data_IF_849159144407
#
_entry.id   IF_849159144407
#
_cell.length_a   1.000
_cell.length_b   1.000
_cell.length_c   1.000
_cell.angle_alpha   90.00
_cell.angle_beta   90.00
_cell.angle_gamma   90.00
#
_symmetry.space_group_name_H-M   'P 1'
#
loop_
_entity.id
_entity.type
_entity.pdbx_description
1 polymer ?
#
# COMPACT_ATOMS: atom_id res chain seq x y z
N UNK A 1 31.77 17.81 -3.63
CA UNK A 1 31.00 17.07 -4.06
C UNK A 1 30.95 17.21 -5.74
N UNK A 2 31.58 16.75 -6.47
CA UNK A 2 32.16 17.09 -7.49
C UNK A 2 30.78 15.80 -8.29
N UNK A 3 29.88 16.46 -8.74
CA UNK A 3 28.88 15.10 -9.69
C UNK A 3 29.44 14.85 -11.38
N UNK A 4 30.09 14.02 -10.74
CA UNK A 4 31.21 14.00 -12.40
C UNK A 4 30.04 13.46 -13.64
N UNK A 5 30.14 14.70 -14.61
CA UNK A 5 29.25 14.18 -15.42
C UNK A 5 29.51 12.73 -16.28
N UNK A 6 28.55 11.71 -15.91
CA UNK A 6 28.50 10.19 -16.53
C UNK A 6 28.82 10.58 -17.88
N UNK A 7 29.43 9.41 -18.46
CA UNK A 7 29.73 9.57 -19.95
C UNK A 7 28.82 9.03 -20.66
N UNK A 8 28.33 9.52 -22.05
CA UNK A 8 27.60 9.08 -23.06
C UNK A 8 27.03 7.07 -22.77
N UNK A 9 28.27 7.04 -22.68
CA UNK A 9 28.31 5.32 -22.59
C UNK A 9 27.69 4.44 -21.47
N UNK A 10 28.00 5.35 -20.38
CA UNK A 10 27.33 4.64 -18.69
C UNK A 10 26.02 4.88 -19.20
N UNK A 11 25.38 6.38 -19.94
CA UNK A 11 23.93 6.52 -19.79
C UNK A 11 23.21 5.99 -20.44
N UNK A 12 23.93 5.49 -21.76
CA UNK A 12 23.14 3.84 -22.73
C UNK A 12 22.79 2.51 -21.79
N UNK A 13 23.82 2.50 -21.35
CA UNK A 13 24.09 1.02 -20.36
C UNK A 13 22.91 1.26 -19.23
N UNK A 14 22.91 2.03 -18.29
CA UNK A 14 22.13 2.61 -17.63
C UNK A 14 20.30 2.46 -18.24
N UNK A 15 20.51 2.99 -19.20
CA UNK A 15 18.89 3.16 -20.22
C UNK A 15 18.14 1.69 -20.34
N UNK A 16 19.51 1.05 -21.13
CA UNK A 16 19.39 -0.37 -21.57
C UNK A 16 18.82 -0.79 -20.34
N UNK A 17 19.60 -1.50 -19.23
CA UNK A 17 19.34 -2.15 -18.24
C UNK A 17 18.46 -2.24 -17.33
N UNK A 18 18.19 -0.61 -17.17
CA UNK A 18 16.99 -0.04 -16.37
C UNK A 18 15.63 -0.32 -17.40
N UNK A 19 15.98 -0.18 -18.92
CA UNK A 19 14.46 -0.99 -19.31
C UNK A 19 14.11 -2.02 -19.03
N UNK A 20 15.10 -3.05 -18.81
CA UNK A 20 15.39 -4.69 -18.64
C UNK A 20 14.79 -4.94 -17.25
N UNK A 21 15.19 -4.10 -16.54
CA UNK A 21 14.74 -4.41 -14.81
C UNK A 21 13.21 -3.78 -14.84
N UNK A 22 12.99 -2.81 -15.55
CA UNK A 22 11.62 -2.18 -16.07
C UNK A 22 10.55 -3.51 -16.40
N UNK A 23 11.06 -4.13 -17.55
CA UNK A 23 10.26 -5.42 -18.02
C UNK A 23 9.86 -6.59 -17.76
N UNK A 24 10.77 -6.36 -16.09
CA UNK A 24 10.24 -7.72 -15.36
C UNK A 24 8.77 -7.61 -14.71
N UNK A 25 8.39 -6.46 -14.50
CA UNK A 25 7.21 -6.15 -13.63
C UNK A 25 6.49 -5.73 -14.76
N UNK A 26 6.16 -5.95 -15.98
CA UNK A 26 5.53 -5.93 -16.60
C UNK A 26 4.65 -7.39 -17.48
N UNK A 27 5.27 -8.54 -16.51
CA UNK A 27 4.90 -9.96 -16.77
C UNK A 27 3.59 -9.89 -16.53
N UNK A 28 2.47 -10.46 -17.31
CA UNK A 28 1.66 -11.12 -16.58
C UNK A 28 1.29 -12.38 -16.07
N UNK A 29 2.10 -13.41 -16.04
CA UNK A 29 2.60 -14.62 -15.64
C UNK A 29 3.57 -15.11 -14.68
N UNK A 30 3.44 -15.32 -13.67
CA UNK A 30 4.87 -15.80 -13.07
C UNK A 30 5.76 -16.74 -13.41
N UNK A 31 4.87 -17.63 -14.50
CA UNK A 31 6.20 -18.35 -15.33
C UNK A 31 6.99 -17.36 -16.36
N UNK A 32 6.50 -16.20 -16.81
CA UNK A 32 7.21 -15.39 -17.36
C UNK A 32 7.80 -14.25 -17.13
N UNK A 33 7.80 -14.31 -15.96
CA UNK A 33 8.60 -13.36 -14.57
C UNK A 33 10.07 -13.81 -14.07
N UNK A 34 9.83 -15.48 -14.33
CA UNK A 34 10.86 -16.21 -13.63
C UNK A 34 11.53 -16.25 -14.83
N UNK A 35 11.46 -16.51 -16.22
CA UNK A 35 12.34 -16.25 -17.25
C UNK A 35 13.04 -15.65 -17.33
N UNK A 36 12.27 -14.40 -17.54
CA UNK A 36 12.95 -12.56 -17.36
C UNK A 36 13.76 -12.57 -16.31
N UNK A 37 13.50 -13.14 -14.81
CA UNK A 37 14.25 -12.72 -13.52
C UNK A 37 15.83 -13.26 -14.00
N UNK A 38 15.72 -14.92 -14.10
CA UNK A 38 16.91 -15.80 -14.97
C UNK A 38 17.81 -14.82 -15.70
N UNK A 39 17.07 -14.28 -16.65
CA UNK A 39 17.57 -13.49 -17.79
C UNK A 39 18.54 -12.32 -16.97
N UNK A 40 17.68 -11.61 -16.46
CA UNK A 40 18.39 -10.74 -15.63
C UNK A 40 19.67 -11.12 -14.90
N UNK A 41 19.71 -12.03 -14.14
CA UNK A 41 20.48 -12.82 -13.08
C UNK A 41 21.69 -13.16 -13.96
N UNK A 42 21.76 -13.92 -15.17
CA UNK A 42 22.74 -13.81 -15.94
C UNK A 42 23.30 -13.03 -16.45
N UNK A 43 22.95 -11.78 -16.43
CA UNK A 43 23.39 -9.99 -16.98
C UNK A 43 23.90 -9.40 -15.50
N UNK A 44 23.92 -10.18 -14.69
CA UNK A 44 23.65 -8.98 -12.87
C UNK A 44 25.31 -8.68 -12.83
N UNK A 45 26.45 -9.33 -13.13
CA UNK A 45 27.66 -9.07 -13.13
C UNK A 45 28.36 -7.79 -14.12
N UNK A 46 27.32 -7.51 -15.12
CA UNK A 46 27.61 -6.78 -16.21
C UNK A 46 26.78 -5.47 -15.60
N UNK A 47 26.20 -5.63 -14.47
CA UNK A 47 25.57 -4.78 -14.05
C UNK A 47 25.87 -3.13 -13.67
N UNK A 48 26.03 -1.89 -14.02
CA UNK A 48 26.27 -0.65 -13.63
C UNK A 48 26.33 -1.01 -11.90
N UNK A 49 27.46 -0.84 -11.12
CA UNK A 49 27.49 -1.31 -9.53
C UNK A 49 26.26 -0.18 -8.85
N UNK A 50 25.68 0.91 -9.30
CA UNK A 50 24.59 1.46 -9.49
C UNK A 50 23.47 0.74 -9.11
N UNK A 51 22.75 -0.28 -10.55
CA UNK A 51 21.91 -0.42 -10.78
C UNK A 51 22.05 -1.99 -9.59
N UNK A 52 23.01 -2.65 -9.25
CA UNK A 52 23.32 -3.96 -8.32
C UNK A 52 22.71 -3.41 -7.46
N UNK A 53 23.56 -2.06 -6.38
CA UNK A 53 23.12 -1.33 -5.24
C UNK A 53 21.47 -1.15 -5.53
N UNK A 54 20.89 -0.43 -6.16
CA UNK A 54 19.26 -0.64 -6.44
C UNK A 54 18.87 -1.76 -6.23
N UNK A 55 18.83 -2.65 -6.43
CA UNK A 55 18.72 -4.15 -6.79
C UNK A 55 19.03 -4.92 -5.81
N UNK A 56 19.70 -4.44 -4.73
CA UNK A 56 19.46 -5.76 -3.33
C UNK A 56 19.39 -4.97 -2.59
N UNK A 57 19.28 -3.74 -2.35
CA UNK A 57 18.14 -2.77 -1.51
C UNK A 57 16.71 -2.46 -1.81
N UNK A 58 16.52 -2.68 -2.80
CA UNK A 58 15.24 -2.18 -3.18
C UNK A 58 14.09 -3.44 -3.74
N UNK A 59 14.77 -4.16 -4.39
CA UNK A 59 14.22 -4.64 -5.75
C UNK A 59 13.85 -6.32 -4.80
N UNK A 60 15.09 -6.72 -4.25
CA UNK A 60 15.11 -8.02 -3.55
C UNK A 60 14.22 -7.93 -2.12
N UNK A 61 14.91 -7.07 -1.21
CA UNK A 61 13.93 -6.58 -0.37
C UNK A 61 12.11 -6.38 -0.59
N UNK A 62 11.88 -5.75 -1.21
CA UNK A 62 10.04 -5.83 -1.36
C UNK A 62 9.69 -6.55 -2.89
N UNK A 63 10.25 -7.10 -2.60
CA UNK A 63 10.09 -8.06 -4.15
C UNK A 63 8.66 -8.81 -4.04
N UNK A 64 8.78 -9.42 -3.17
CA UNK A 64 6.93 -10.16 -2.85
C UNK A 64 5.85 -9.34 -2.39
N UNK A 65 6.35 -8.06 -2.40
CA UNK A 65 5.23 -6.83 -2.43
C UNK A 65 4.99 -6.64 -4.12
N UNK A 66 6.28 -6.54 -4.59
CA UNK A 66 6.01 -6.17 -6.16
C UNK A 66 5.38 -6.65 -6.93
N UNK A 67 5.48 -8.14 -6.73
CA UNK A 67 4.89 -9.43 -7.32
C UNK A 67 3.40 -10.05 -7.11
N UNK A 68 2.85 -9.67 -6.15
CA UNK A 68 1.58 -9.83 -5.36
C UNK A 68 0.54 -9.95 -6.37
N UNK A 69 0.58 -9.15 -7.56
CA UNK A 69 -0.45 -8.94 -8.54
C UNK A 69 -0.40 -10.36 -9.34
N UNK A 70 0.99 -11.21 -9.23
CA UNK A 70 1.08 -12.32 -10.12
C UNK A 70 0.11 -13.56 -9.37
N UNK A 71 0.07 -12.87 -8.20
CA UNK A 71 -0.86 -14.34 -7.53
C UNK A 71 -2.13 -14.12 -7.02
N UNK A 72 -2.34 -12.91 -6.79
CA UNK A 72 -3.93 -12.81 -6.69
C UNK A 72 -4.53 -11.76 -7.80
N UNK A 73 -5.20 -12.10 -8.54
CA UNK A 73 -6.12 -11.52 -9.79
C UNK A 73 -6.69 -10.28 -9.87
N UNK A 74 -7.37 -10.19 -8.29
CA UNK A 74 -7.79 -9.34 -7.46
C UNK A 74 -7.05 -8.14 -7.42
N UNK A 75 -5.80 -8.00 -7.29
CA UNK A 75 -4.76 -6.89 -7.12
C UNK A 75 -4.50 -6.61 -8.55
N UNK A 76 -4.64 -5.14 -8.91
CA UNK A 76 -4.29 -4.59 -10.19
C UNK A 76 -3.02 -4.10 -9.84
N UNK A 77 -2.12 -4.53 -11.35
CA UNK A 77 -0.71 -4.05 -11.77
C UNK A 77 -0.44 -2.54 -11.62
N UNK A 78 -1.39 -1.88 -11.85
CA UNK A 78 -1.04 -0.28 -12.00
C UNK A 78 -1.90 0.17 -11.10
N UNK A 79 -1.34 1.00 -10.29
CA UNK A 79 -1.81 1.89 -9.25
C UNK A 79 -2.49 3.00 -10.10
N UNK A 80 -2.83 3.54 -11.32
CA UNK A 80 -3.61 4.10 -11.72
C UNK A 80 -5.13 4.47 -11.49
N UNK A 81 -5.76 3.65 -10.60
CA UNK A 81 -7.19 4.10 -9.55
C UNK A 81 -6.90 5.13 -8.40
N UNK A 82 -5.37 4.61 -7.60
CA UNK A 82 -5.14 5.17 -6.39
C UNK A 82 -4.75 6.66 -6.95
N UNK A 83 -4.12 6.60 -7.82
CA UNK A 83 -3.43 7.72 -8.29
C UNK A 83 -3.91 8.55 -8.99
N UNK A 84 -5.39 8.10 -9.71
CA UNK A 84 -6.27 8.91 -10.23
C UNK A 84 -7.18 9.74 -9.05
N UNK A 85 -7.67 8.59 -7.90
CA UNK A 85 -8.30 8.88 -7.18
C UNK A 85 -7.46 9.98 -6.07
N UNK A 86 -6.21 9.90 -5.91
CA UNK A 86 -5.47 10.95 -5.17
C UNK A 86 -4.84 12.27 -6.07
N UNK A 87 -5.20 12.24 -7.77
CA UNK A 87 -4.68 13.32 -8.03
C UNK A 87 -5.83 14.20 -7.97
N UNK A 88 -7.32 13.84 -8.54
CA UNK A 88 -8.91 14.17 -7.71
C UNK A 88 -8.32 14.91 -6.54
N UNK A 89 -8.30 14.71 -5.89
CA UNK A 89 -8.01 14.79 -4.33
C UNK A 89 -7.33 15.73 -3.89
N UNK A 90 -6.05 15.67 -4.47
CA UNK A 90 -4.80 16.83 -4.27
C UNK A 90 -5.13 18.29 -5.39
N UNK A 91 -6.17 18.55 -5.67
CA UNK A 91 -6.51 20.20 -5.73
C UNK A 91 -5.64 20.82 -4.98
N UNK A 92 -5.50 21.80 -5.80
CA UNK A 92 -4.42 23.28 -5.30
C UNK A 92 -5.11 23.93 -3.85
N UNK A 93 -5.88 23.66 -4.10
CA UNK A 93 -7.15 24.25 -2.54
C UNK A 93 -6.29 23.81 -1.67
N UNK A 94 -6.41 22.49 -1.34
CA UNK A 94 -5.42 21.48 -0.21
C UNK A 94 -4.22 21.90 0.09
N UNK A 95 -3.34 21.88 -0.94
CA UNK A 95 -2.05 22.23 -0.64
C UNK A 95 -1.89 23.81 -0.11
N UNK A 96 -2.86 24.27 -0.07
CA UNK A 96 -2.58 25.69 1.00
C UNK A 96 -2.84 25.23 2.08
N UNK A 97 -3.72 24.47 2.78
CA UNK A 97 -4.48 23.93 3.78
C UNK A 97 -3.29 23.76 4.67
N UNK A 98 -2.02 22.49 3.66
CA UNK A 98 -1.44 21.68 4.61
C UNK A 98 -0.32 22.36 4.69
N UNK A 99 0.01 24.15 4.31
CA UNK A 99 1.23 24.46 4.19
C UNK A 99 1.98 25.09 5.29
N UNK A 100 1.19 24.89 6.52
CA UNK A 100 1.50 25.20 7.86
C UNK A 100 0.94 24.10 9.10
N UNK A 101 1.67 24.23 10.15
CA UNK A 101 1.23 23.00 11.12
C UNK A 101 -0.21 23.27 11.86
N UNK A 102 -0.29 24.63 12.08
CA UNK A 102 -1.52 25.32 12.71
C UNK A 102 -2.94 24.59 11.57
N UNK A 103 -2.45 24.74 10.23
CA UNK A 103 -3.98 24.36 9.62
C UNK A 103 -3.48 23.28 8.88
N UNK A 104 -3.04 22.13 9.18
CA UNK A 104 -2.87 20.65 9.25
C UNK A 104 -3.75 20.28 10.71
N UNK A 105 -3.64 20.93 11.53
CA UNK A 105 -4.21 20.84 13.12
C UNK A 105 -5.87 20.71 13.01
N UNK A 106 -5.95 21.73 12.07
CA UNK A 106 -7.32 22.81 12.00
C UNK A 106 -8.01 21.95 11.24
N UNK A 107 -7.38 21.43 10.57
CA UNK A 107 -8.22 20.09 9.44
C UNK A 107 -8.23 18.58 9.71
N UNK A 108 -7.15 18.42 10.52
CA UNK A 108 -7.39 16.63 11.63
C UNK A 108 -8.06 17.03 12.77
N UNK A 109 -8.48 18.12 13.44
CA UNK A 109 -9.05 17.51 14.81
C UNK A 109 -10.22 17.59 14.43
N UNK A 110 -11.61 18.03 13.56
CA UNK A 110 -12.73 17.54 13.15
C UNK A 110 -13.15 15.99 12.77
N UNK A 111 -11.59 15.34 11.83
CA UNK A 111 -12.13 14.16 11.11
C UNK A 111 -11.38 13.45 12.63
N UNK A 112 -10.48 13.61 13.39
CA UNK A 112 -10.14 12.92 14.76
C UNK A 112 -11.39 13.24 15.76
N UNK A 113 -12.01 14.37 15.55
CA UNK A 113 -12.95 14.16 16.68
C UNK A 113 -14.57 13.45 16.44
N UNK A 114 -15.04 13.27 14.63
CA UNK A 114 -15.76 12.49 14.67
C UNK A 114 -15.18 11.22 14.92
N UNK A 115 -14.39 10.43 14.05
CA UNK A 115 -13.83 9.16 14.46
C UNK A 115 -14.00 8.55 15.52
N UNK A 116 -13.31 9.69 16.87
CA UNK A 116 -13.66 9.24 18.37
C UNK A 116 -15.62 9.24 18.79
N UNK A 117 -16.24 10.03 17.87
CA UNK A 117 -17.50 10.14 18.39
C UNK A 117 -17.94 8.81 17.70
N UNK A 118 -17.84 8.67 16.35
CA UNK A 118 -18.28 6.95 15.95
C UNK A 118 -18.12 6.23 16.71
N UNK A 119 -16.41 6.15 17.59
CA UNK A 119 -16.20 5.12 18.28
C UNK A 119 -16.64 4.78 19.79
N UNK A 120 -16.91 5.86 19.89
CA UNK A 120 -17.62 6.08 21.54
C UNK A 120 -19.53 5.26 20.78
N UNK A 121 -20.14 6.01 20.16
CA UNK A 121 -21.36 5.64 20.00
C UNK A 121 -21.88 3.95 19.32
N UNK A 122 -20.18 3.14 18.74
CA UNK A 122 -20.16 2.24 18.40
C UNK A 122 -19.80 1.12 19.69
N UNK A 123 -19.36 1.52 20.51
CA UNK A 123 -18.89 1.67 22.37
C UNK A 123 -19.97 1.07 22.73
N UNK A 124 -20.95 2.19 22.77
CA UNK A 124 -22.35 2.44 23.83
C UNK A 124 -23.30 1.43 23.38
N UNK A 125 -23.47 1.32 22.04
CA UNK A 125 -24.83 0.43 21.69
C UNK A 125 -24.01 -0.89 21.21
N UNK A 126 -22.87 -1.21 21.39
CA UNK A 126 -22.36 -2.89 21.43
C UNK A 126 -22.54 -3.02 23.13
N UNK A 127 -22.63 -2.30 24.05
CA UNK A 127 -22.32 -2.75 25.96
C UNK A 127 -24.00 -2.61 25.58
N UNK A 128 -24.62 -2.01 24.83
CA UNK A 128 -26.49 -2.09 24.99
C UNK A 128 -27.38 -3.54 25.00
N UNK A 129 -26.41 -3.60 24.01
CA UNK A 129 -27.06 -4.57 23.18
C UNK A 129 -26.62 -6.31 23.55
N UNK A 130 -25.07 -6.18 24.55
CA UNK A 130 -24.73 -7.17 25.70
C UNK A 130 -25.25 -7.05 26.54
N UNK A 131 -25.92 -5.98 27.44
CA UNK A 131 -26.76 -6.02 28.35
C UNK A 131 -28.03 -6.68 27.80
N UNK A 132 -28.66 -5.94 27.23
CA UNK A 132 -30.13 -6.63 26.58
C UNK A 132 -29.88 -7.74 26.62
N UNK A 133 -29.16 -8.17 25.53
CA UNK A 133 -28.95 -9.92 25.27
C UNK A 133 -29.05 -10.86 26.88
N UNK A 134 -28.36 -10.15 27.75
CA UNK A 134 -27.96 -10.93 28.80
C UNK A 134 -29.22 -11.24 30.04
N UNK A 135 -30.33 -10.14 29.88
CA UNK A 135 -31.56 -9.66 30.36
C UNK A 135 -32.77 -10.74 29.44
N UNK A 136 -32.21 -10.86 28.32
CA UNK A 136 -33.58 -11.47 27.87
C UNK A 136 -33.00 -13.03 27.89
N UNK A 137 -31.85 -13.69 27.58
CA UNK A 137 -31.51 -14.67 28.27
C UNK A 137 -31.83 -15.26 29.61
N UNK A 138 -31.89 -14.52 30.38
CA UNK A 138 -32.26 -14.61 32.10
C UNK A 138 -33.73 -15.08 32.24
N UNK A 139 -34.49 -14.28 31.32
CA UNK A 139 -35.65 -13.94 31.61
C UNK A 139 -36.43 -15.84 30.70
N UNK A 140 -35.61 -15.88 29.24
CA UNK A 140 -35.89 -17.29 28.82
C UNK A 140 -35.60 -18.57 29.80
N UNK A 141 -34.45 -18.09 30.71
CA UNK A 141 -34.02 -19.24 31.75
C UNK A 141 -35.36 -19.48 32.58
N UNK A 142 -35.71 -18.37 32.98
CA UNK A 142 -36.81 -18.51 34.42
C UNK A 142 -37.74 -18.94 33.59
N UNK A 143 -38.32 -18.56 32.53
CA UNK A 143 -39.69 -19.36 31.74
C UNK A 143 -39.38 -20.57 31.47
N UNK A 144 -38.61 -21.17 31.26
CA UNK A 144 -38.04 -22.76 30.67
C UNK A 144 -37.93 -23.28 32.37
N UNK A 145 -37.74 -22.28 33.20
CA UNK A 145 -37.46 -23.58 34.05
C UNK A 145 -39.11 -23.46 35.10
N UNK A 146 -40.12 -22.65 35.22
CA UNK A 146 -41.19 -22.42 35.24
C UNK A 146 -42.33 -23.40 34.96
N UNK A 147 -41.81 -23.71 33.33
CA UNK A 147 -42.62 -24.48 32.72
C UNK A 147 -42.49 -25.95 32.49
N UNK A 148 -41.82 -26.35 33.57
CA UNK A 148 -41.30 -28.01 33.98
C UNK A 148 -42.14 -28.40 35.02
#
# INVERSE_FOLDING_TARGET
MNISRKTNTQRKKIKKYGWKLKNLFISKDLKEFINKLNKIWKIFDELPQFLKNFYNKKIIKDIHKMTHYLFDKNIKRTNNQIENKFSTTQQKSTKKLFKTMPRILAYLKPIITNQNKKCHDKFINDIIKKVIMKSIKSIISSIQEASI
#
